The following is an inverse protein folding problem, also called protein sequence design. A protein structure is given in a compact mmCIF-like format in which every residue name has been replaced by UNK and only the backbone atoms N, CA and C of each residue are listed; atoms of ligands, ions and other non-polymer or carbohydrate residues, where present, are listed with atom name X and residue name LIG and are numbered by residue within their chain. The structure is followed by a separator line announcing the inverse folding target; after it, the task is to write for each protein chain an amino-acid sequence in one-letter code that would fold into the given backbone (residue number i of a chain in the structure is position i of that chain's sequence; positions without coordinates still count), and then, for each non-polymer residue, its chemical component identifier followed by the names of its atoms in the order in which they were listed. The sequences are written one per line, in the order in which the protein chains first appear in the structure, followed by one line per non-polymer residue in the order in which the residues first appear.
data_IF_864832511541
#
_entry.id   IF_864832511541
#
_cell.length_a   1.000
_cell.length_b   1.000
_cell.length_c   1.000
_cell.angle_alpha   90.00
_cell.angle_beta   90.00
_cell.angle_gamma   90.00
#
_symmetry.space_group_name_H-M   'P 1'
#
loop_
_entity.id
_entity.type
_entity.pdbx_description
1 polymer ?
#
# COMPACT_ATOMS: atom_id res chain seq x y z
N UNK A 1 -9.50 2.66 18.35
CA UNK A 1 -8.06 2.28 17.58
C UNK A 1 -7.10 1.27 18.40
N UNK A 2 -6.95 -0.36 18.15
CA UNK A 2 -6.58 -1.29 19.18
C UNK A 2 -4.82 -1.06 18.84
N UNK A 3 -4.35 -0.87 19.72
CA UNK A 3 -3.04 -0.95 19.44
C UNK A 3 -1.84 -2.24 20.25
N UNK A 4 -1.17 -2.46 19.44
CA UNK A 4 0.02 -3.84 19.82
C UNK A 4 1.21 -3.59 19.40
N UNK A 5 2.03 -3.42 20.58
CA UNK A 5 3.76 -3.05 20.52
C UNK A 5 4.22 -4.06 20.49
N UNK A 6 5.54 -4.37 19.49
CA UNK A 6 6.29 -5.24 19.55
C UNK A 6 7.69 -4.58 19.80
N UNK A 7 9.08 -4.90 21.00
CA UNK A 7 10.45 -4.41 20.58
C UNK A 7 10.67 -5.33 20.63
N UNK A 8 11.82 -4.89 19.78
CA UNK A 8 13.17 -5.69 18.93
C UNK A 8 14.34 -5.27 19.64
N UNK A 9 15.27 -5.89 20.13
CA UNK A 9 16.99 -5.02 21.06
C UNK A 9 16.90 -3.72 21.52
N UNK A 10 15.03 -3.44 21.80
CA UNK A 10 15.00 -1.71 22.33
C UNK A 10 14.28 -1.78 23.83
N UNK A 11 14.26 -1.43 25.09
CA UNK A 11 13.80 -1.01 25.66
C UNK A 11 12.87 0.13 25.49
N UNK A 12 11.42 0.01 24.68
CA UNK A 12 10.60 1.30 24.66
C UNK A 12 10.34 1.92 25.78
N UNK A 13 10.74 3.51 25.96
CA UNK A 13 10.46 4.16 26.91
C UNK A 13 8.55 4.86 26.74
N UNK A 14 7.80 4.98 27.59
CA UNK A 14 6.43 5.07 27.50
C UNK A 14 6.39 6.63 26.97
N UNK A 15 7.27 7.59 26.63
CA UNK A 15 6.88 8.58 26.01
C UNK A 15 6.95 8.46 24.49
N UNK A 16 7.35 7.77 23.98
CA UNK A 16 7.52 6.67 22.68
C UNK A 16 6.33 6.57 22.49
N UNK A 17 5.86 5.52 23.11
CA UNK A 17 4.59 4.77 22.72
C UNK A 17 3.39 5.75 22.99
N UNK A 18 3.29 6.96 23.77
CA UNK A 18 2.74 7.78 23.64
C UNK A 18 2.29 8.83 22.91
N UNK A 19 3.83 9.11 21.71
CA UNK A 19 3.50 9.95 21.07
C UNK A 19 3.24 8.99 19.62
N UNK A 20 3.67 7.56 19.68
CA UNK A 20 2.98 6.92 18.41
C UNK A 20 1.40 6.94 18.56
N UNK A 21 0.93 6.82 19.93
CA UNK A 21 -0.43 6.42 19.48
C UNK A 21 -1.26 7.88 19.46
N UNK A 22 -0.49 9.14 19.83
CA UNK A 22 -1.04 10.50 19.39
C UNK A 22 -0.59 10.50 17.68
N UNK A 23 0.17 9.91 17.12
CA UNK A 23 0.30 10.22 15.51
C UNK A 23 -0.41 9.25 14.93
N UNK A 24 -0.20 8.02 15.27
CA UNK A 24 -0.97 6.64 14.55
C UNK A 24 -2.43 6.83 15.03
N UNK A 25 -2.45 7.09 15.62
CA UNK A 25 -4.51 7.57 16.58
C UNK A 25 -5.32 8.69 15.53
N UNK A 26 -4.31 9.38 15.22
CA UNK A 26 -5.13 10.42 13.81
C UNK A 26 -5.44 9.73 12.27
N UNK A 27 -4.66 8.48 12.35
CA UNK A 27 -4.85 7.84 11.40
C UNK A 27 -6.51 6.94 11.13
N UNK A 28 -7.30 7.15 12.10
CA UNK A 28 -8.43 6.25 12.57
C UNK A 28 -9.62 6.91 11.59
N UNK A 29 -9.45 8.25 11.74
CA UNK A 29 -10.23 9.16 10.85
C UNK A 29 -10.28 8.92 9.52
N UNK A 30 -9.67 7.79 9.05
CA UNK A 30 -9.65 7.11 7.85
C UNK A 30 -10.56 6.09 7.31
N UNK A 31 -10.72 5.27 8.55
CA UNK A 31 -11.67 4.02 8.77
C UNK A 31 -12.92 4.11 9.35
N UNK A 32 -14.02 3.66 8.73
CA UNK A 32 -15.26 3.67 9.04
C UNK A 32 -15.48 2.79 10.64
N UNK A 33 -14.50 1.52 10.54
CA UNK A 33 -14.51 1.01 12.29
C UNK A 33 -13.21 0.91 12.45
N UNK A 34 -13.58 1.38 13.82
CA UNK A 34 -12.04 0.56 14.96
C UNK A 34 -11.22 -0.42 14.25
N UNK A 35 -9.92 0.68 13.42
CA UNK A 35 -8.84 -0.18 12.75
C UNK A 35 -7.65 -0.80 14.00
N UNK A 36 -7.51 -2.13 13.77
CA UNK A 36 -5.92 -2.75 14.62
C UNK A 36 -4.54 -1.77 14.25
N UNK A 37 -3.88 -1.46 15.00
CA UNK A 37 -2.61 -1.02 14.56
C UNK A 37 -1.55 -1.62 15.26
N UNK A 38 -0.69 -2.19 14.99
CA UNK A 38 0.66 -2.98 15.31
C UNK A 38 1.78 -2.51 14.99
N UNK A 39 2.59 -1.72 16.06
CA UNK A 39 3.93 -1.12 15.98
C UNK A 39 5.19 -1.58 16.46
N UNK A 40 5.98 -1.99 15.40
CA UNK A 40 6.92 -2.53 15.96
C UNK A 40 8.01 -1.61 16.14
N UNK A 41 8.98 -1.47 17.17
CA UNK A 41 10.18 -0.96 17.51
C UNK A 41 11.09 -1.98 17.31
N UNK A 42 12.38 -1.56 16.52
CA UNK A 42 13.80 -1.82 16.18
C UNK A 42 14.89 -1.07 16.19
N UNK A 43 16.34 -1.58 17.04
CA UNK A 43 17.59 -1.09 17.07
C UNK A 43 18.68 -1.25 15.85
N UNK A 44 18.60 -0.95 14.58
CA UNK A 44 19.75 -1.63 13.97
C UNK A 44 20.75 -1.39 14.03
N UNK A 45 22.22 -2.00 13.56
CA UNK A 45 23.44 -1.65 13.90
C UNK A 45 23.99 -0.38 13.41
N UNK A 46 24.81 0.35 14.15
CA UNK A 46 25.07 1.76 13.85
C UNK A 46 23.53 2.99 14.77
N UNK A 47 23.16 1.70 15.89
CA UNK A 47 22.12 2.80 16.67
C UNK A 47 21.15 3.61 15.80
N UNK A 48 20.61 2.80 14.27
CA UNK A 48 19.46 3.21 13.56
C UNK A 48 18.32 2.75 14.06
N UNK A 49 17.58 3.80 14.54
CA UNK A 49 16.05 3.50 15.03
C UNK A 49 14.81 3.07 13.97
N UNK A 50 14.44 1.83 13.55
CA UNK A 50 13.41 1.38 12.84
C UNK A 50 11.68 1.26 13.35
N UNK A 51 11.00 2.20 13.24
CA UNK A 51 9.52 1.94 13.25
C UNK A 51 9.11 1.19 12.12
N UNK A 52 8.36 -0.18 12.40
CA UNK A 52 7.46 -0.69 11.56
C UNK A 52 5.62 -0.16 11.75
N UNK A 53 4.94 0.07 11.41
CA UNK A 53 3.64 0.24 11.45
C UNK A 53 3.15 -0.26 10.45
N UNK A 54 1.97 -1.29 11.03
CA UNK A 54 1.38 -1.82 10.09
C UNK A 54 -0.54 -1.72 10.95
N UNK A 55 -1.33 -0.96 10.08
CA UNK A 55 -2.59 -1.11 10.30
C UNK A 55 -3.48 -1.94 9.51
N UNK A 56 -4.44 -2.36 9.95
CA UNK A 56 -5.59 -4.10 9.54
C UNK A 56 -6.92 -2.98 9.79
N UNK A 57 -7.95 -2.48 8.57
CA UNK A 57 -9.30 -2.38 8.23
C UNK A 57 -10.01 -3.43 8.82
N UNK A 58 -11.13 -2.86 9.19
CA UNK A 58 -11.87 -4.45 9.45
C UNK A 58 -12.56 -5.37 8.07
N UNK A 59 -12.36 -4.42 7.00
CA UNK A 59 -12.58 -5.07 5.67
C UNK A 59 -11.50 -5.68 5.00
N UNK A 60 -10.42 -6.33 6.28
CA UNK A 60 -8.94 -7.16 5.84
C UNK A 60 -8.34 -6.13 5.10
N UNK A 61 -8.26 -4.96 4.65
CA UNK A 61 -7.55 -3.83 4.16
C UNK A 61 -6.28 -3.74 4.85
N UNK A 62 -5.22 -4.15 4.41
CA UNK A 62 -3.77 -4.02 5.17
C UNK A 62 -2.48 -3.10 4.92
N UNK A 63 -2.67 -2.22 5.34
CA UNK A 63 -1.32 -0.91 5.44
C UNK A 63 -0.32 -0.89 6.28
N UNK A 64 1.17 -0.94 5.36
CA UNK A 64 2.16 -1.38 5.91
C UNK A 64 3.08 -0.09 5.75
N UNK A 65 4.24 0.25 6.69
CA UNK A 65 4.93 1.08 6.37
C UNK A 65 6.04 0.65 7.12
N UNK A 66 8.00 1.16 6.60
CA UNK A 66 8.47 0.55 7.97
C UNK A 66 9.78 1.72 7.14
N UNK A 67 10.06 2.52 8.28
CA UNK A 67 10.98 3.93 8.69
C UNK A 67 12.13 3.77 8.99
N UNK A 68 13.32 4.34 8.50
CA UNK A 68 13.94 4.09 9.20
C UNK A 68 14.60 5.74 9.76
N UNK A 69 15.08 5.61 10.74
CA UNK A 69 15.77 7.24 10.83
C UNK A 69 17.13 7.11 11.37
N UNK A 70 18.32 7.51 10.31
CA UNK A 70 19.67 7.19 10.55
C UNK A 70 20.43 7.90 11.86
N UNK A 71 19.53 8.91 12.14
CA UNK A 71 19.87 9.94 13.47
C UNK A 71 19.97 8.99 14.94
N UNK A 72 19.02 7.84 14.55
CA UNK A 72 18.54 7.17 15.86
C UNK A 72 17.79 8.27 16.65
N UNK A 73 17.07 8.54 15.92
CA UNK A 73 15.52 9.40 16.85
C UNK A 73 14.12 8.47 16.44
N UNK A 74 13.60 7.53 17.36
CA UNK A 74 12.50 6.93 17.27
C UNK A 74 11.38 7.59 16.60
N UNK A 75 11.24 9.01 16.90
CA UNK A 75 10.52 9.65 16.77
C UNK A 75 10.10 10.20 15.31
N UNK A 76 11.23 10.38 14.57
CA UNK A 76 11.73 10.84 13.82
C UNK A 76 11.20 9.51 12.18
N UNK A 77 11.89 8.40 13.08
CA UNK A 77 11.25 7.05 12.43
C UNK A 77 9.21 6.72 12.28
N UNK A 78 8.83 7.02 13.46
CA UNK A 78 7.40 6.98 13.61
C UNK A 78 6.47 8.20 12.81
N UNK A 79 7.55 9.46 12.62
CA UNK A 79 6.28 10.24 11.62
C UNK A 79 6.25 10.39 10.39
N UNK A 80 7.76 9.57 9.59
CA UNK A 80 7.57 9.33 8.57
C UNK A 80 6.87 7.86 7.98
N UNK A 81 6.70 7.28 9.08
CA UNK A 81 6.04 5.78 8.99
C UNK A 81 4.27 5.89 8.77
N UNK A 82 3.66 7.30 9.58
CA UNK A 82 2.84 7.77 9.61
C UNK A 82 2.56 8.49 8.70
N UNK A 83 2.90 9.16 7.97
CA UNK A 83 3.38 9.84 6.79
C UNK A 83 3.05 9.19 5.57
N UNK A 84 3.77 8.14 5.38
CA UNK A 84 3.73 7.29 4.53
C UNK A 84 2.29 6.33 4.35
N UNK A 85 1.79 6.08 5.21
CA UNK A 85 0.63 5.13 5.58
C UNK A 85 -0.23 6.00 5.20
N UNK A 86 -0.59 7.28 5.50
CA UNK A 86 -1.74 8.47 5.23
C UNK A 86 -1.42 8.85 3.40
N UNK A 87 -0.49 8.48 2.90
CA UNK A 87 -0.38 8.72 1.31
C UNK A 87 -0.98 7.27 0.75
N UNK A 88 -0.35 6.02 1.56
CA UNK A 88 -1.16 4.63 1.11
C UNK A 88 -2.51 4.70 1.09
N UNK A 89 -3.33 5.33 2.44
CA UNK A 89 -4.55 5.42 2.55
C UNK A 89 -5.02 6.09 1.41
N UNK A 90 -5.06 7.45 1.10
CA UNK A 90 -5.67 7.68 0.52
C UNK A 90 -5.74 7.74 -1.52
N UNK A 91 -4.05 7.21 -1.58
CA UNK A 91 -3.62 6.32 -3.05
C UNK A 91 -5.05 5.30 -2.88
N UNK A 92 -5.00 4.43 -2.15
CA UNK A 92 -6.12 3.55 -2.00
C UNK A 92 -7.74 3.93 -2.40
N UNK A 93 -8.29 5.19 -1.53
CA UNK A 93 -9.39 5.54 -1.68
C UNK A 93 -9.78 6.03 -3.10
N UNK A 94 -8.67 6.68 -3.46
CA UNK A 94 -9.01 7.42 -4.83
C UNK A 94 -9.14 6.15 -5.69
N UNK A 95 -7.74 5.26 -5.76
CA UNK A 95 -7.93 3.93 -6.66
C UNK A 95 -9.55 3.22 -6.67
N UNK A 96 -10.13 3.19 -5.70
CA UNK A 96 -11.54 2.53 -5.23
C UNK A 96 -12.38 3.36 -5.63
N UNK A 97 -12.41 4.73 -5.01
CA UNK A 97 -13.71 5.62 -6.18
C UNK A 97 -13.65 5.45 -8.12
N UNK A 98 -12.49 5.37 -8.54
CA UNK A 98 -12.14 5.37 -9.45
C UNK A 98 -12.82 4.34 -10.54
N UNK A 99 -12.35 2.76 -9.59
CA UNK A 99 -12.82 1.45 -9.86
C UNK A 99 -14.49 1.20 -9.67
N UNK A 100 -15.37 2.37 -8.30
CA UNK A 100 -16.84 1.99 -8.43
C UNK A 100 -17.36 3.17 -9.68
N UNK A 101 -16.32 4.13 -10.19
CA UNK A 101 -17.03 4.94 -11.30
C UNK A 101 -16.83 4.22 -12.89
N UNK A 102 -15.76 3.27 -13.03
CA UNK A 102 -15.89 2.31 -14.24
C UNK A 102 -16.53 1.82 -14.18
N UNK A 103 -17.12 0.76 -12.78
CA UNK A 103 -18.04 -0.12 -12.82
C UNK A 103 -19.20 0.41 -12.77
N UNK A 104 -19.52 1.64 -12.76
CA UNK A 104 -20.63 2.09 -12.75
C UNK A 104 -21.57 2.95 -14.13
N UNK A 105 -20.03 2.70 -14.57
CA UNK A 105 -20.18 2.80 -16.76
C UNK A 105 -20.92 2.04 -17.09
N UNK A 106 -21.66 1.46 -18.01
CA UNK A 106 -22.34 0.59 -18.66
C UNK A 106 -21.68 1.25 -20.23
N UNK A 107 -20.94 -0.08 -20.61
CA UNK A 107 -20.01 0.43 -21.54
C UNK A 107 -21.43 1.23 -23.09
N UNK A 108 -21.58 2.60 -23.10
CA UNK A 108 -21.68 2.98 -24.25
C UNK A 108 -20.45 3.01 -25.12
N UNK A 109 -20.77 2.80 -26.02
CA UNK A 109 -19.70 2.53 -27.45
C UNK A 109 -18.63 3.90 -27.53
N UNK A 110 -17.78 3.57 -28.05
CA UNK A 110 -16.42 4.73 -27.80
C UNK A 110 -16.75 5.86 -28.58
N UNK A 111 -17.16 7.00 -27.95
CA UNK A 111 -16.93 8.05 -28.74
C UNK A 111 -15.35 8.82 -28.39
N UNK A 112 -14.34 8.79 -29.06
CA UNK A 112 -13.12 9.60 -29.08
C UNK A 112 -12.82 10.07 -28.06
N UNK A 113 -12.19 10.00 -26.62
CA UNK A 113 -11.39 10.82 -25.89
C UNK A 113 -10.10 11.35 -26.18
N UNK A 114 -10.07 12.43 -26.32
CA UNK A 114 -9.04 13.42 -26.20
C UNK A 114 -8.61 13.44 -24.88
N UNK A 115 -7.49 13.12 -25.07
CA UNK A 115 -6.58 12.75 -23.91
C UNK A 115 -6.43 13.95 -23.59
N UNK A 116 -6.94 14.77 -21.94
CA UNK A 116 -5.96 15.70 -21.01
C UNK A 116 -5.20 15.15 -20.02
N UNK A 117 -3.72 15.30 -19.64
CA UNK A 117 -2.78 15.17 -19.26
C UNK A 117 -2.67 15.47 -17.85
N UNK A 118 -2.93 14.83 -17.02
CA UNK A 118 -2.03 14.99 -15.92
C UNK A 118 -2.36 13.70 -15.00
N UNK A 119 -1.11 13.02 -14.68
CA UNK A 119 -0.03 11.92 -13.84
C UNK A 119 0.14 11.05 -14.77
N UNK A 120 1.62 11.10 -15.56
CA UNK A 120 1.51 10.19 -16.48
C UNK A 120 2.26 8.69 -15.59
N UNK A 121 1.34 7.50 -15.41
CA UNK A 121 1.95 5.98 -15.48
C UNK A 121 2.45 5.75 -17.11
N UNK A 122 3.86 6.19 -17.29
CA UNK A 122 4.22 5.71 -18.94
C UNK A 122 3.84 4.30 -18.79
N UNK A 123 2.76 4.17 -19.88
CA UNK A 123 2.42 2.32 -20.37
C UNK A 123 3.65 2.62 -21.18
N UNK A 124 4.96 1.68 -20.95
CA UNK A 124 6.11 1.40 -21.79
C UNK A 124 6.05 0.40 -22.82
N UNK A 125 5.14 -0.29 -22.60
CA UNK A 125 4.70 -1.35 -23.84
C UNK A 125 3.20 -1.65 -23.77
N UNK A 126 2.66 -1.91 -25.00
CA UNK A 126 1.44 -2.42 -25.01
C UNK A 126 1.86 -3.57 -25.85
N UNK A 127 1.49 -4.80 -26.06
CA UNK A 127 1.40 -5.75 -26.41
C UNK A 127 0.18 -6.04 -27.14
N UNK A 128 -0.27 -5.98 -28.21
CA UNK A 128 -1.40 -6.59 -29.04
C UNK A 128 -1.19 -8.08 -29.72
N UNK A 129 -1.76 -9.03 -29.00
CA UNK A 129 -1.70 -10.45 -29.37
C UNK A 129 -2.71 -10.88 -30.37
N UNK A 130 -3.09 -10.74 -31.58
CA UNK A 130 -3.65 -11.22 -32.47
C UNK A 130 -4.14 -12.84 -32.45
N UNK A 131 -4.89 -13.00 -31.57
CA UNK A 131 -5.64 -14.25 -31.21
C UNK A 131 -6.29 -14.95 -32.47
N UNK A 132 -5.35 -16.09 -33.13
CA UNK A 132 -6.68 -17.01 -34.15
C UNK A 132 -6.88 -17.87 -33.65
N UNK A 133 -8.01 -18.68 -34.04
CA UNK A 133 -8.59 -19.72 -33.17
C UNK A 133 -7.76 -20.59 -34.14
N UNK A 134 -7.28 -21.43 -32.87
CA UNK A 134 -6.39 -22.83 -33.58
C UNK A 134 -7.13 -24.26 -33.13
N UNK A 135 -6.66 -25.27 -33.54
CA UNK A 135 -7.02 -26.19 -33.60
C UNK A 135 -6.86 -26.89 -32.26
N UNK A 136 -7.23 -27.91 -31.37
CA UNK A 136 -6.50 -28.64 -30.62
C UNK A 136 -5.15 -29.27 -30.68
N UNK A 137 -4.99 -29.86 -31.40
CA UNK A 137 -3.76 -30.30 -32.49
C UNK A 137 -2.09 -29.50 -32.60
N UNK A 138 -2.96 -28.30 -32.88
CA UNK A 138 -2.15 -26.93 -33.34
C UNK A 138 -1.50 -26.55 -31.90
N UNK A 139 -2.67 -26.59 -30.86
CA UNK A 139 -2.25 -26.15 -29.64
C UNK A 139 -1.05 -27.04 -28.85
N UNK A 140 -1.26 -28.38 -28.95
CA UNK A 140 -0.18 -29.31 -28.58
C UNK A 140 1.11 -29.45 -29.33
N UNK A 141 1.08 -28.89 -30.14
CA UNK A 141 2.63 -28.52 -31.23
C UNK A 141 3.42 -27.38 -30.54
N UNK A 142 2.63 -26.38 -30.48
CA UNK A 142 3.35 -25.00 -29.95
C UNK A 142 3.64 -25.49 -28.09
N UNK A 143 2.93 -26.41 -27.40
CA UNK A 143 3.47 -26.68 -26.08
C UNK A 143 4.46 -27.32 -26.08
N UNK A 144 4.77 -28.35 -27.09
CA UNK A 144 5.47 -29.33 -27.13
C UNK A 144 7.03 -28.62 -27.13
N UNK A 145 7.01 -27.54 -28.18
CA UNK A 145 8.03 -26.99 -28.78
C UNK A 145 8.56 -25.48 -27.79
N UNK A 146 8.27 -25.22 -26.68
CA UNK A 146 8.57 -24.41 -25.71
C UNK A 146 9.61 -24.93 -24.04
N UNK A 147 10.12 -26.14 -24.55
CA UNK A 147 10.91 -26.78 -23.51
C UNK A 147 12.40 -26.99 -24.04
#
# INVERSE_FOLDING_TARGET
MKFTYTCKKVSLNDSVKAYAEKKVGKLEKFFKEEPEASVTFSVEKKNRCVAEIMLRGANGTLFRAVCEDPDGDMRGAIDEATAQIERKIRKNKTRLAKNLRAEAVLPELPEEFEAHEEGTFDIVRTKRFTVKPMSVEAVSYTHLRAH
#
